data_IF_429151428866
#
_entry.id   IF_429151428866
#
_cell.length_a   1.000
_cell.length_b   1.000
_cell.length_c   1.000
_cell.angle_alpha   90.00
_cell.angle_beta   90.00
_cell.angle_gamma   90.00
#
_symmetry.space_group_name_H-M   'P 1'
#
loop_
_entity.id
_entity.type
_entity.pdbx_description
1 polymer ?
#
# COMPACT_ATOMS: atom_id res chain seq x y z
N UNK A 1 -61.18 -23.38 14.77
CA UNK A 1 -60.28 -23.25 15.02
C UNK A 1 -59.11 -25.09 14.72
N UNK A 2 -58.08 -24.21 13.93
CA UNK A 2 -57.52 -25.58 13.47
C UNK A 2 -56.81 -25.96 14.27
N UNK A 3 -56.39 -27.50 14.86
CA UNK A 3 -55.33 -28.06 15.25
C UNK A 3 -54.18 -28.60 14.54
N UNK A 4 -53.00 -28.44 15.03
CA UNK A 4 -51.80 -29.02 14.67
C UNK A 4 -51.21 -29.65 15.69
N UNK A 5 -50.22 -30.86 14.65
CA UNK A 5 -49.40 -31.53 16.16
C UNK A 5 -48.03 -31.09 16.22
N UNK A 6 -48.00 -30.67 17.27
CA UNK A 6 -46.85 -29.82 17.59
C UNK A 6 -45.22 -30.56 17.17
N UNK A 7 -44.27 -29.91 16.74
CA UNK A 7 -43.01 -30.46 16.38
C UNK A 7 -42.30 -30.92 17.38
N UNK A 8 -42.34 -30.54 18.39
CA UNK A 8 -41.49 -30.91 19.90
C UNK A 8 -42.23 -32.00 20.26
N UNK A 9 -43.59 -32.36 20.61
CA UNK A 9 -43.72 -33.98 21.56
C UNK A 9 -44.91 -34.39 20.21
N UNK A 10 -45.73 -33.71 19.66
CA UNK A 10 -46.79 -34.90 18.32
C UNK A 10 -47.92 -34.76 18.83
N UNK A 11 -48.17 -33.46 20.43
CA UNK A 11 -49.44 -33.42 20.83
C UNK A 11 -50.19 -32.72 20.16
N UNK A 12 -51.54 -32.48 19.72
CA UNK A 12 -52.28 -31.91 18.97
C UNK A 12 -52.75 -30.56 20.24
N UNK A 13 -52.61 -29.30 19.50
CA UNK A 13 -52.29 -28.13 20.12
C UNK A 13 -53.20 -27.23 18.93
N UNK A 14 -53.53 -25.92 19.75
CA UNK A 14 -54.49 -24.86 18.91
C UNK A 14 -53.48 -24.68 17.82
N UNK A 15 -53.65 -23.93 16.37
CA UNK A 15 -52.99 -23.61 15.17
C UNK A 15 -52.14 -21.45 15.88
N UNK A 16 -53.26 -21.32 16.73
CA UNK A 16 -53.01 -19.98 17.27
C UNK A 16 -51.81 -19.87 18.72
N UNK A 17 -51.47 -21.07 19.13
CA UNK A 17 -50.99 -20.94 20.54
C UNK A 17 -49.37 -20.66 19.95
N UNK A 18 -49.26 -19.46 20.89
CA UNK A 18 -47.71 -19.34 20.93
C UNK A 18 -46.36 -20.31 21.17
N UNK A 19 -46.96 -20.59 22.15
CA UNK A 19 -46.26 -22.30 22.94
C UNK A 19 -47.07 -23.08 23.03
N UNK A 20 -46.54 -23.93 23.13
CA UNK A 20 -46.95 -26.00 23.28
C UNK A 20 -47.07 -25.91 24.94
N UNK A 21 -48.44 -26.54 25.30
CA UNK A 21 -48.74 -26.42 26.97
C UNK A 21 -48.11 -27.93 26.96
N UNK A 22 -47.40 -28.28 26.17
CA UNK A 22 -47.65 -30.02 27.16
C UNK A 22 -45.96 -29.86 27.04
N UNK A 23 -45.24 -29.08 26.28
CA UNK A 23 -43.85 -29.45 26.36
C UNK A 23 -42.99 -28.39 26.14
N UNK A 24 -43.60 -27.02 26.04
CA UNK A 24 -42.88 -25.64 25.85
C UNK A 24 -42.23 -25.19 24.67
N UNK A 25 -42.70 -26.18 23.76
CA UNK A 25 -41.83 -25.29 22.65
C UNK A 25 -42.55 -24.26 21.90
N UNK A 26 -41.50 -23.39 21.43
CA UNK A 26 -42.30 -21.89 21.21
C UNK A 26 -42.32 -21.65 19.70
N UNK A 27 -43.30 -21.52 19.18
CA UNK A 27 -43.40 -21.68 17.79
C UNK A 27 -42.77 -19.89 17.48
N UNK A 28 -42.30 -19.71 16.26
CA UNK A 28 -41.59 -18.35 15.94
C UNK A 28 -43.10 -17.19 15.41
N UNK A 29 -43.11 -16.38 15.77
CA UNK A 29 -44.19 -15.29 15.29
C UNK A 29 -44.63 -15.53 14.18
N UNK A 30 -46.17 -16.03 13.98
CA UNK A 30 -46.48 -15.76 12.90
C UNK A 30 -46.20 -14.25 11.79
N UNK A 31 -45.73 -13.68 10.80
CA UNK A 31 -45.40 -12.86 10.04
C UNK A 31 -46.57 -12.86 9.04
N UNK A 32 -46.97 -11.54 8.44
CA UNK A 32 -47.92 -11.43 7.76
C UNK A 32 -47.08 -10.23 6.67
N UNK A 33 -47.03 -10.12 5.48
CA UNK A 33 -46.60 -9.25 4.53
C UNK A 33 -47.92 -8.49 3.67
N UNK A 34 -47.63 -6.83 3.57
CA UNK A 34 -48.22 -6.10 3.27
C UNK A 34 -48.66 -5.64 1.62
N UNK A 35 -49.95 -6.16 1.54
CA UNK A 35 -49.98 -6.06 -0.08
C UNK A 35 -49.90 -4.49 -1.15
N UNK A 36 -49.53 -4.17 -0.25
CA UNK A 36 -49.17 -2.41 -0.79
C UNK A 36 -47.41 -2.35 -0.87
N UNK A 37 -46.85 -2.58 -0.05
CA UNK A 37 -45.86 -2.44 0.12
C UNK A 37 -44.55 -3.28 0.34
N UNK A 38 -45.36 -4.66 0.33
CA UNK A 38 -44.03 -5.80 0.39
C UNK A 38 -43.65 -5.86 1.77
N UNK A 39 -43.80 -4.76 2.54
CA UNK A 39 -43.47 -5.06 4.29
C UNK A 39 -43.95 -6.37 5.39
N UNK A 40 -42.55 -6.62 5.72
CA UNK A 40 -43.55 -7.69 7.11
C UNK A 40 -43.77 -7.02 7.99
N UNK A 41 -45.09 -7.49 8.34
CA UNK A 41 -45.87 -7.17 9.86
C UNK A 41 -46.05 -7.93 10.96
N UNK A 42 -46.50 -7.77 12.06
CA UNK A 42 -46.53 -8.87 13.07
C UNK A 42 -48.28 -9.15 12.89
N UNK A 43 -48.56 -10.83 12.90
CA UNK A 43 -49.90 -11.30 12.34
C UNK A 43 -51.26 -10.54 13.37
N UNK A 44 -51.03 -9.56 14.00
CA UNK A 44 -51.33 -9.11 15.08
C UNK A 44 -51.30 -7.69 14.68
N UNK A 45 -50.63 -7.25 13.59
CA UNK A 45 -50.98 -5.64 13.74
C UNK A 45 -51.97 -5.19 12.72
N UNK A 46 -53.09 -4.44 12.89
CA UNK A 46 -53.59 -3.86 12.26
C UNK A 46 -53.66 -2.83 11.25
N UNK A 47 -52.23 -2.35 10.96
CA UNK A 47 -51.89 -1.28 9.98
C UNK A 47 -50.27 -1.80 9.60
N UNK A 48 -50.08 -1.46 8.63
CA UNK A 48 -48.48 -1.38 8.35
C UNK A 48 -47.79 -0.86 8.62
N UNK A 49 -46.72 -0.83 9.58
CA UNK A 49 -45.96 0.24 10.02
C UNK A 49 -44.93 0.89 9.02
N UNK A 50 -44.83 0.73 7.82
CA UNK A 50 -44.11 1.58 6.84
C UNK A 50 -44.82 2.31 6.01
N UNK A 51 -45.90 1.77 5.62
CA UNK A 51 -46.79 2.50 4.82
C UNK A 51 -48.46 2.91 5.33
N UNK A 52 -48.76 2.81 6.55
CA UNK A 52 -50.05 2.81 6.91
C UNK A 52 -50.98 2.08 6.32
N UNK A 53 -50.93 0.99 5.41
CA UNK A 53 -52.11 0.05 4.99
C UNK A 53 -52.74 -1.10 5.92
N UNK A 54 -54.35 -0.34 6.09
CA UNK A 54 -54.77 -1.84 7.25
C UNK A 54 -54.58 -3.18 6.29
N UNK A 55 -54.34 -3.45 7.47
CA UNK A 55 -54.03 -5.25 7.61
C UNK A 55 -54.88 -6.21 8.01
N UNK A 56 -56.07 -6.17 8.40
CA UNK A 56 -57.55 -6.29 8.84
C UNK A 56 -58.72 -6.29 8.03
N UNK A 57 -59.20 -7.51 7.29
CA UNK A 57 -60.03 -7.01 6.61
C UNK A 57 -60.41 -8.20 5.66
N UNK A 58 -60.77 -9.24 6.05
CA UNK A 58 -61.45 -10.85 5.15
C UNK A 58 -62.63 -10.18 4.37
N UNK A 59 -62.27 -9.52 3.16
CA UNK A 59 -63.75 -9.67 2.39
C UNK A 59 -63.17 -8.87 1.14
N UNK A 60 -61.97 -9.22 0.03
CA UNK A 60 -62.34 -8.94 -1.61
C UNK A 60 -63.08 -10.03 -1.86
N UNK A 61 -63.72 -10.15 -2.30
CA UNK A 61 -64.72 -10.61 -3.47
C UNK A 61 -64.28 -10.19 -4.21
N UNK A 62 -63.25 -10.72 -4.98
CA UNK A 62 -62.90 -10.52 -6.68
C UNK A 62 -64.09 -10.43 -7.66
N UNK A 63 -64.73 -9.00 -7.87
CA UNK A 63 -65.20 -8.90 -8.84
C UNK A 63 -64.13 -8.61 -9.92
N UNK A 64 -64.34 -9.23 -10.78
CA UNK A 64 -63.44 -9.47 -11.86
C UNK A 64 -63.46 -7.45 -12.78
N UNK A 65 -63.06 -6.75 -12.68
CA UNK A 65 -63.08 -5.47 -13.45
C UNK A 65 -61.92 -6.33 -13.92
N UNK A 66 -62.81 -5.85 -15.06
CA UNK A 66 -62.23 -5.81 -16.76
C UNK A 66 -61.17 -4.47 -16.97
N UNK A 67 -59.66 -4.10 -16.57
CA UNK A 67 -59.16 -3.10 -16.79
C UNK A 67 -58.79 -3.05 -18.37
N UNK A 68 -59.87 -2.73 -18.94
CA UNK A 68 -59.69 -2.18 -20.44
C UNK A 68 -58.70 -1.20 -20.15
N UNK A 69 -57.15 -1.25 -20.74
CA UNK A 69 -56.41 -0.38 -20.61
C UNK A 69 -56.54 0.50 -21.99
N UNK A 70 -56.89 2.07 -21.80
CA UNK A 70 -57.05 2.53 -22.77
C UNK A 70 -55.36 2.00 -23.60
N UNK A 71 -55.40 2.16 -25.23
CA UNK A 71 -54.27 1.80 -25.85
C UNK A 71 -53.68 3.44 -25.78
N UNK A 72 -53.92 4.43 -25.42
CA UNK A 72 -53.11 5.64 -24.65
C UNK A 72 -52.22 5.31 -23.28
N UNK A 73 -52.78 4.92 -22.45
CA UNK A 73 -52.10 4.43 -21.26
C UNK A 73 -50.87 3.62 -21.70
N UNK A 74 -51.00 2.73 -22.46
CA UNK A 74 -49.83 1.52 -23.23
C UNK A 74 -48.39 2.51 -23.64
N UNK A 75 -49.00 4.02 -24.70
CA UNK A 75 -48.00 4.15 -25.51
C UNK A 75 -47.21 5.03 -24.15
N UNK A 76 -47.83 5.44 -23.57
CA UNK A 76 -47.43 6.71 -22.49
C UNK A 76 -46.50 5.66 -20.92
N UNK A 77 -46.59 4.25 -20.69
CA UNK A 77 -46.26 3.25 -19.86
C UNK A 77 -44.62 3.26 -20.46
N UNK A 78 -44.76 2.67 -22.39
CA UNK A 78 -43.69 2.37 -23.10
C UNK A 78 -42.57 3.50 -22.72
N UNK A 79 -43.50 4.79 -23.28
CA UNK A 79 -42.23 5.75 -22.75
C UNK A 79 -41.56 6.01 -21.99
N UNK A 80 -42.31 5.96 -21.08
CA UNK A 80 -41.90 6.01 -19.89
C UNK A 80 -40.33 4.95 -19.75
N UNK A 81 -40.98 3.81 -19.77
CA UNK A 81 -39.76 2.64 -19.32
C UNK A 81 -38.82 3.01 -20.24
N UNK A 82 -39.15 2.94 -21.36
CA UNK A 82 -37.46 3.56 -22.26
C UNK A 82 -36.95 4.90 -21.66
N UNK A 83 -37.36 5.66 -21.23
CA UNK A 83 -36.97 6.72 -20.61
C UNK A 83 -35.80 6.64 -19.40
N UNK A 84 -36.57 5.69 -18.66
CA UNK A 84 -35.78 5.48 -17.59
C UNK A 84 -34.72 4.61 -18.03
N UNK A 85 -34.78 3.64 -18.72
CA UNK A 85 -34.49 2.25 -19.47
C UNK A 85 -32.68 3.46 -20.19
N UNK A 86 -33.08 4.20 -20.71
CA UNK A 86 -32.00 5.24 -21.38
C UNK A 86 -31.09 5.93 -20.36
N UNK A 87 -31.96 5.84 -19.10
CA UNK A 87 -30.92 6.64 -17.94
C UNK A 87 -30.38 5.63 -17.11
N UNK A 88 -30.62 4.90 -16.46
CA UNK A 88 -30.28 3.80 -16.59
C UNK A 88 -28.99 3.18 -17.12
N UNK A 89 -29.10 3.62 -18.43
CA UNK A 89 -27.91 3.31 -19.38
C UNK A 89 -26.83 3.63 -19.47
N UNK A 90 -27.18 5.22 -19.40
CA UNK A 90 -26.55 6.65 -18.90
C UNK A 90 -25.24 6.40 -17.59
N UNK A 91 -26.52 5.95 -16.78
CA UNK A 91 -25.62 5.69 -15.48
C UNK A 91 -24.39 4.89 -15.75
N UNK A 92 -24.45 3.87 -16.21
CA UNK A 92 -24.24 2.34 -16.41
C UNK A 92 -22.71 3.21 -16.86
N UNK A 93 -22.78 3.43 -18.07
CA UNK A 93 -21.90 3.90 -18.71
C UNK A 93 -20.44 5.02 -17.93
N UNK A 94 -21.94 5.48 -17.48
CA UNK A 94 -20.64 7.23 -16.77
C UNK A 94 -20.38 6.22 -15.78
N UNK A 95 -20.60 5.63 -14.69
CA UNK A 95 -20.21 4.74 -14.13
C UNK A 95 -18.57 3.71 -14.31
N UNK A 96 -19.38 3.12 -15.34
CA UNK A 96 -18.03 2.28 -16.02
C UNK A 96 -16.85 3.13 -16.70
N UNK A 97 -16.88 4.61 -17.24
CA UNK A 97 -15.88 5.53 -17.36
C UNK A 97 -15.62 6.03 -16.12
N UNK A 98 -16.14 6.38 -14.59
CA UNK A 98 -15.21 6.72 -13.76
C UNK A 98 -14.82 5.63 -13.38
N UNK A 99 -15.35 4.62 -13.03
CA UNK A 99 -13.98 3.39 -13.10
C UNK A 99 -12.76 2.83 -13.73
N UNK A 100 -12.96 3.02 -15.30
CA UNK A 100 -11.67 3.25 -16.30
C UNK A 100 -10.58 4.40 -16.10
N UNK A 101 -11.41 5.77 -15.63
CA UNK A 101 -10.72 6.58 -15.24
C UNK A 101 -9.67 6.30 -13.66
N UNK A 102 -10.75 5.94 -12.72
CA UNK A 102 -10.25 5.59 -11.49
C UNK A 102 -8.90 4.35 -11.95
N UNK A 103 -9.08 3.33 -12.45
CA UNK A 103 -7.85 2.27 -12.68
C UNK A 103 -7.01 2.96 -13.57
N UNK A 104 -7.12 3.78 -14.51
CA UNK A 104 -5.89 4.04 -15.27
C UNK A 104 -5.11 5.56 -14.64
N UNK A 105 -5.81 5.84 -13.43
CA UNK A 105 -5.36 7.06 -12.57
C UNK A 105 -3.91 6.00 -11.04
N UNK A 106 -4.51 4.70 -10.90
CA UNK A 106 -3.99 4.11 -10.59
C UNK A 106 -2.90 3.12 -10.71
N UNK A 107 -2.99 2.78 -12.34
CA UNK A 107 -1.74 2.03 -12.89
C UNK A 107 -0.97 3.26 -13.32
N UNK A 108 -1.30 4.37 -13.93
CA UNK A 108 -0.20 5.62 -13.72
C UNK A 108 0.50 5.96 -12.52
N UNK A 109 0.21 5.81 -11.36
CA UNK A 109 0.26 5.99 -10.11
C UNK A 109 1.30 4.73 -9.72
N UNK A 110 1.02 3.49 -9.86
CA UNK A 110 1.52 2.16 -9.94
C UNK A 110 2.73 2.24 -10.77
N UNK A 111 3.16 2.89 -11.72
CA UNK A 111 4.01 2.58 -12.74
C UNK A 111 4.98 4.18 -12.22
N UNK A 112 4.70 5.28 -11.87
CA UNK A 112 5.23 6.05 -11.33
C UNK A 112 6.13 5.87 -10.05
N UNK A 113 4.97 4.86 -9.44
CA UNK A 113 5.64 4.48 -7.77
C UNK A 113 7.18 3.64 -8.23
N UNK A 114 7.27 2.42 -8.99
CA UNK A 114 8.59 1.52 -9.67
C UNK A 114 9.53 2.16 -10.13
N UNK A 115 9.06 3.66 -10.99
CA UNK A 115 10.09 3.92 -11.90
C UNK A 115 11.07 4.72 -10.47
N UNK A 116 10.46 5.31 -9.86
CA UNK A 116 11.02 6.05 -8.60
C UNK A 116 11.73 5.15 -7.59
N UNK A 117 11.47 3.73 -7.49
CA UNK A 117 11.50 2.92 -6.10
C UNK A 117 12.87 2.09 -7.16
N UNK A 118 13.29 2.13 -8.49
CA UNK A 118 14.46 2.05 -9.13
C UNK A 118 15.01 2.70 -9.24
N UNK A 119 14.81 4.14 -9.59
CA UNK A 119 15.65 5.28 -9.40
C UNK A 119 16.55 5.50 -8.75
N UNK A 120 16.03 5.39 -7.42
CA UNK A 120 16.45 5.90 -5.83
C UNK A 120 17.34 4.45 -5.91
N UNK A 121 17.01 3.43 -6.30
CA UNK A 121 18.08 1.90 -6.36
C UNK A 121 19.28 2.19 -6.79
N UNK A 122 19.42 2.61 -8.10
CA UNK A 122 20.12 3.21 -8.99
C UNK A 122 21.06 4.50 -8.43
N UNK A 123 20.49 5.23 -7.91
CA UNK A 123 21.56 6.15 -7.26
C UNK A 123 22.13 5.84 -5.72
N UNK A 124 21.34 5.24 -4.92
CA UNK A 124 22.16 4.25 -4.00
C UNK A 124 23.45 3.80 -4.09
N UNK A 125 23.22 3.17 -5.04
CA UNK A 125 24.50 1.86 -5.75
C UNK A 125 25.42 2.68 -6.42
N UNK A 126 24.54 4.00 -7.37
CA UNK A 126 25.99 4.52 -8.07
C UNK A 126 27.24 5.32 -7.07
N UNK A 127 25.78 5.69 -5.94
CA UNK A 127 26.99 6.59 -5.48
C UNK A 127 27.43 5.58 -4.02
N UNK A 128 26.98 4.06 -3.48
CA UNK A 128 27.18 3.23 -2.78
C UNK A 128 29.42 2.60 -3.10
N UNK A 129 28.99 2.77 -4.89
CA UNK A 129 30.21 2.65 -5.61
C UNK A 129 31.40 3.39 -5.47
N UNK A 130 30.97 4.85 -5.43
CA UNK A 130 31.49 5.86 -5.36
C UNK A 130 32.39 6.13 -4.14
N UNK A 131 31.24 5.70 -2.67
CA UNK A 131 31.85 6.12 -1.23
C UNK A 131 32.77 4.26 -1.16
N UNK A 132 32.52 3.40 -1.83
CA UNK A 132 33.25 2.20 -1.84
C UNK A 132 35.23 2.37 -2.15
N UNK A 133 34.96 3.25 -3.56
CA UNK A 133 36.33 4.18 -4.24
C UNK A 133 36.91 4.64 -3.53
N UNK A 134 36.14 5.93 -2.29
CA UNK A 134 36.84 6.71 -1.57
C UNK A 134 37.30 6.25 -0.70
N UNK A 135 36.87 5.30 0.44
CA UNK A 135 37.05 4.11 1.57
C UNK A 135 38.32 3.61 1.54
N UNK A 136 37.98 3.21 0.15
CA UNK A 136 39.35 2.41 0.14
C UNK A 136 40.47 2.92 -0.29
N UNK A 137 40.55 4.44 -0.83
CA UNK A 137 41.51 5.77 -0.86
C UNK A 137 41.90 6.08 0.32
N UNK A 138 40.64 5.84 1.14
CA UNK A 138 41.26 6.39 2.62
C UNK A 138 41.68 6.11 3.38
N UNK A 139 41.57 4.13 3.53
CA UNK A 139 42.23 3.40 4.08
C UNK A 139 44.05 3.51 3.53
N UNK A 140 44.08 3.52 2.15
CA UNK A 140 45.42 2.79 1.77
C UNK A 140 46.48 4.54 2.01
N UNK A 141 45.71 5.48 2.09
CA UNK A 141 46.37 6.67 2.52
C UNK A 141 46.49 6.68 4.10
N UNK A 142 45.45 6.38 4.88
CA UNK A 142 46.12 5.84 5.51
C UNK A 142 47.10 5.06 6.73
N UNK A 143 46.46 3.80 6.26
CA UNK A 143 47.82 2.82 6.19
C UNK A 143 49.38 3.51 5.34
N UNK A 144 49.63 3.95 4.46
CA UNK A 144 50.81 4.16 4.18
C UNK A 144 51.25 5.40 4.45
N UNK A 145 50.33 6.26 5.04
CA UNK A 145 51.04 7.32 6.69
C UNK A 145 51.61 6.94 7.63
N UNK A 146 51.07 6.05 8.61
CA UNK A 146 51.62 5.23 9.43
C UNK A 146 52.49 4.37 9.42
N UNK A 147 52.67 3.92 8.36
CA UNK A 147 53.36 2.47 7.87
C UNK A 147 55.03 2.63 6.78
N UNK A 148 54.87 4.22 6.42
CA UNK A 148 55.92 4.95 5.69
C UNK A 148 55.84 4.27 4.32
N UNK A 149 54.51 3.50 3.74
CA UNK A 149 54.58 2.80 2.74
C UNK A 149 54.56 3.92 1.51
N UNK A 150 55.19 3.68 0.30
CA UNK A 150 55.63 4.59 -0.78
C UNK A 150 54.31 3.82 -1.59
N UNK A 151 53.54 5.06 -2.26
CA UNK A 151 53.20 4.38 -3.36
C UNK A 151 52.45 5.62 -4.32
N UNK A 152 52.87 5.46 -5.37
CA UNK A 152 52.56 6.30 -6.63
C UNK A 152 50.84 7.09 -6.78
N UNK A 153 49.77 6.33 -6.11
CA UNK A 153 48.69 7.01 -5.80
C UNK A 153 48.62 7.90 -4.68
N UNK A 154 49.10 7.81 -3.61
CA UNK A 154 49.55 8.16 -1.82
C UNK A 154 50.01 8.93 -1.81
N UNK A 155 51.56 8.88 -2.68
CA UNK A 155 52.34 9.67 -2.25
C UNK A 155 52.23 11.37 -2.09
N UNK A 156 51.16 11.50 -3.08
CA UNK A 156 50.77 13.25 -2.92
C UNK A 156 50.05 13.77 -1.77
N UNK A 157 49.58 12.57 -1.01
CA UNK A 157 49.18 13.20 0.23
C UNK A 157 50.25 12.69 1.68
N UNK A 158 50.71 11.54 1.60
CA UNK A 158 51.76 11.13 2.21
C UNK A 158 52.73 11.87 2.34
N UNK A 159 53.64 12.17 0.99
CA UNK A 159 54.55 12.62 0.98
C UNK A 159 54.93 13.75 0.12
N UNK A 160 54.02 14.87 0.37
CA UNK A 160 53.96 15.88 -0.59
C UNK A 160 55.28 16.88 -0.97
N UNK A 161 56.11 16.94 -0.09
CA UNK A 161 57.46 17.62 -0.26
C UNK A 161 58.65 16.60 -0.33
N UNK A 162 58.27 15.23 -0.62
CA UNK A 162 59.02 13.97 -0.82
C UNK A 162 59.33 13.22 0.49
N UNK A 163 59.04 13.55 1.96
CA UNK A 163 59.29 12.95 2.92
C UNK A 163 58.25 13.02 3.64
N UNK A 164 57.60 11.58 4.44
CA UNK A 164 56.67 11.51 5.41
C UNK A 164 55.80 12.53 5.87
N UNK A 165 54.54 12.72 5.92
CA UNK A 165 54.55 13.45 6.87
C UNK A 165 54.52 13.15 8.61
N UNK A 166 54.35 13.70 9.22
CA UNK A 166 54.88 13.27 10.81
C UNK A 166 53.22 12.61 11.37
N UNK A 167 52.30 13.23 10.70
CA UNK A 167 50.81 12.55 11.30
C UNK A 167 50.26 12.02 10.12
N UNK A 168 50.06 10.99 10.68
CA UNK A 168 48.41 10.34 9.23
C UNK A 168 47.27 11.39 9.36
N UNK A 169 46.63 12.32 10.34
CA UNK A 169 45.78 13.51 10.50
C UNK A 169 46.23 14.47 9.21
N UNK A 170 47.30 14.65 8.87
CA UNK A 170 47.52 15.79 7.74
C UNK A 170 47.44 14.50 6.50
N UNK A 171 48.25 13.99 6.30
CA UNK A 171 47.81 12.71 5.00
C UNK A 171 46.40 12.73 4.84
N UNK A 172 45.54 12.62 5.80
CA UNK A 172 44.21 12.80 5.66
C UNK A 172 43.52 14.52 5.19
N UNK A 173 43.82 15.40 5.68
CA UNK A 173 43.32 16.16 5.73
C UNK A 173 44.50 16.79 4.28
N UNK A 174 45.64 16.46 4.09
CA UNK A 174 45.49 16.38 2.05
C UNK A 174 44.99 15.87 1.32
N UNK A 175 44.50 14.64 1.52
CA UNK A 175 43.19 14.06 0.87
C UNK A 175 42.01 14.62 0.75
N UNK A 176 41.48 15.15 1.97
CA UNK A 176 40.72 15.53 1.84
C UNK A 176 40.30 17.04 1.58
N UNK A 177 41.27 17.60 1.20
CA UNK A 177 41.99 19.08 0.75
C UNK A 177 41.87 18.92 -1.22
N UNK A 178 42.01 17.76 -1.34
CA UNK A 178 42.57 17.43 -2.43
C UNK A 178 41.39 17.76 -3.49
N UNK A 179 41.32 18.57 -4.58
CA UNK A 179 40.09 19.33 -5.46
C UNK A 179 38.87 17.97 -5.71
N UNK A 180 39.62 16.83 -6.58
CA UNK A 180 39.12 15.72 -7.05
C UNK A 180 38.42 14.71 -6.02
N UNK A 181 38.82 14.10 -5.09
CA UNK A 181 38.80 13.77 -3.72
C UNK A 181 37.18 14.57 -3.12
N UNK A 182 37.74 15.69 -2.59
CA UNK A 182 36.53 16.86 -2.54
C UNK A 182 35.25 16.99 -3.12
N UNK A 183 35.08 16.98 -4.55
CA UNK A 183 34.40 16.31 -5.54
C UNK A 183 33.81 15.38 -5.25
N UNK A 184 34.18 14.09 -5.13
CA UNK A 184 33.66 12.81 -4.81
C UNK A 184 32.99 12.71 -3.55
N UNK A 185 33.88 13.20 -2.53
CA UNK A 185 32.54 13.61 -0.82
C UNK A 185 31.61 14.25 -1.43
N UNK A 186 31.38 15.91 -1.78
CA UNK A 186 30.34 16.46 -2.03
C UNK A 186 29.45 15.75 -3.14
N UNK A 187 29.66 14.73 -4.42
CA UNK A 187 28.51 14.23 -4.76
C UNK A 187 28.19 13.03 -3.90
N UNK A 188 28.50 12.35 -2.87
CA UNK A 188 28.53 11.40 -2.37
C UNK A 188 27.10 11.90 -1.81
N UNK A 189 27.25 13.14 -0.61
CA UNK A 189 26.62 14.22 0.20
C UNK A 189 25.16 14.70 -0.43
N UNK A 190 25.35 15.03 -1.66
CA UNK A 190 24.19 15.53 -2.57
C UNK A 190 23.60 14.38 -3.25
N UNK A 191 24.33 12.74 -3.66
CA UNK A 191 23.52 12.05 -3.46
C UNK A 191 22.13 11.47 -2.29
N UNK A 192 22.63 11.38 -1.00
CA UNK A 192 22.37 10.86 0.47
C UNK A 192 21.08 12.09 0.64
N UNK A 193 21.08 13.40 -0.01
CA UNK A 193 20.48 14.47 -0.05
C UNK A 193 19.02 14.22 -1.03
N UNK A 194 19.33 13.84 -2.11
CA UNK A 194 18.36 13.15 -3.60
C UNK A 194 18.01 11.87 -2.71
N UNK A 195 18.48 10.85 -2.47
CA UNK A 195 18.07 9.62 -1.84
C UNK A 195 17.28 9.75 -1.00
N UNK A 196 17.17 10.77 0.26
CA UNK A 196 16.61 11.21 1.38
C UNK A 196 15.10 12.16 0.50
N UNK A 197 14.88 12.66 -0.50
CA UNK A 197 14.11 13.30 -1.02
C UNK A 197 12.93 12.26 -1.43
N UNK A 198 13.69 11.32 -2.49
CA UNK A 198 12.45 10.20 -2.81
C UNK A 198 12.49 9.15 -1.93
N UNK A 199 13.15 8.64 -1.05
CA UNK A 199 12.44 8.02 0.20
C UNK A 199 11.12 8.50 0.79
N UNK A 200 11.38 9.67 0.84
CA UNK A 200 10.13 10.72 1.62
C UNK A 200 9.22 10.06 0.80
N UNK A 201 8.91 10.19 -0.73
CA UNK A 201 7.89 10.13 -1.55
C UNK A 201 7.36 8.84 -1.21
N UNK A 202 8.31 7.48 -1.44
CA UNK A 202 7.93 6.48 -1.52
C UNK A 202 7.39 5.82 0.13
N UNK A 203 7.23 6.56 0.79
CA UNK A 203 6.78 6.27 2.35
C UNK A 203 5.23 5.64 1.82
N UNK A 204 4.48 5.87 1.47
CA UNK A 204 3.15 4.96 1.51
C UNK A 204 3.10 4.38 0.36
N UNK A 205 3.63 3.05 0.00
CA UNK A 205 3.90 1.89 -1.06
C UNK A 205 2.31 1.41 -1.18
N UNK A 206 2.08 1.26 -2.48
CA UNK A 206 0.99 0.39 -3.15
C UNK A 206 1.14 -1.04 -2.59
N UNK A 207 0.03 -1.46 -1.79
CA UNK A 207 0.02 -2.94 -1.75
C UNK A 207 0.89 -4.25 -2.62
N UNK A 208 0.89 -4.08 -3.45
CA UNK A 208 2.04 -4.89 -4.68
C UNK A 208 3.92 -4.67 -4.31
N UNK A 209 3.68 -3.12 -3.59
CA UNK A 209 5.45 -2.69 -3.77
C UNK A 209 5.59 -2.64 -2.16
N UNK A 210 4.89 -3.18 -0.97
CA UNK A 210 5.11 -3.10 -0.01
C UNK A 210 6.10 -3.81 0.57
N UNK A 211 6.49 -5.25 -0.09
CA UNK A 211 7.92 -5.99 0.29
C UNK A 211 8.52 -5.28 -0.76
N UNK A 212 8.95 -4.60 -1.30
CA UNK A 212 9.96 -4.01 -2.49
C UNK A 212 10.44 -2.56 -1.89
N UNK A 213 9.50 -1.82 -1.03
CA UNK A 213 9.68 -0.87 -0.07
C UNK A 213 10.76 -1.13 1.33
N UNK A 214 10.43 -2.36 1.82
CA UNK A 214 10.80 -2.54 2.90
C UNK A 214 12.19 -3.29 2.73
N UNK A 215 12.40 -4.08 1.49
CA UNK A 215 13.65 -4.51 0.89
C UNK A 215 14.75 -3.02 0.93
N UNK A 216 13.76 -1.66 0.08
CA UNK A 216 14.56 -0.81 -0.36
C UNK A 216 14.86 -0.39 1.05
N UNK A 217 14.27 0.29 2.41
CA UNK A 217 14.40 0.42 3.53
C UNK A 217 15.74 0.16 4.03
N UNK A 218 16.06 -1.22 4.09
CA UNK A 218 16.80 -1.62 4.59
C UNK A 218 18.05 -1.71 3.80
N UNK A 219 18.55 -1.26 2.49
CA UNK A 219 19.45 -0.91 1.65
C UNK A 219 19.57 0.56 1.58
N UNK A 220 18.55 1.00 1.99
CA UNK A 220 19.41 2.96 2.42
C UNK A 220 19.66 2.81 3.88
N UNK A 221 19.50 2.28 4.42
CA UNK A 221 20.18 2.04 5.84
C UNK A 221 21.73 1.72 5.82
N UNK A 222 21.64 0.63 5.12
CA UNK A 222 23.37 0.21 4.93
C UNK A 222 23.60 1.48 4.03
N UNK A 223 23.12 1.78 3.08
CA UNK A 223 23.50 2.42 1.90
C UNK A 223 24.22 4.04 2.93
N UNK A 224 23.51 4.38 3.84
CA UNK A 224 23.82 5.55 4.79
C UNK A 224 25.06 5.28 5.74
N UNK A 225 24.93 3.88 6.60
CA UNK A 225 26.11 3.38 7.03
C UNK A 225 27.82 3.64 6.33
N UNK A 226 27.40 2.96 5.02
CA UNK A 226 28.55 3.19 4.18
C UNK A 226 29.29 4.58 3.55
N UNK A 227 28.04 5.62 3.56
CA UNK A 227 28.35 6.26 2.63
C UNK A 227 28.82 7.96 4.06
N UNK A 228 27.86 7.60 5.01
CA UNK A 228 28.66 8.31 6.41
C UNK A 228 30.08 8.12 6.66
N UNK A 229 30.68 6.69 6.69
CA UNK A 229 31.92 6.73 7.14
C UNK A 229 32.60 6.91 6.20
N UNK A 230 32.52 7.38 5.03
CA UNK A 230 33.39 8.21 4.08
C UNK A 230 33.43 9.13 4.04
N UNK A 231 32.15 10.36 4.28
CA UNK A 231 31.84 11.07 4.48
C UNK A 231 32.73 12.36 5.42
N UNK A 232 32.70 11.39 6.74
CA UNK A 232 33.27 11.41 8.13
C UNK A 232 34.22 10.53 8.59
N UNK A 233 35.50 9.98 8.45
CA UNK A 233 36.17 9.22 8.74
C UNK A 233 36.86 9.39 10.40
N UNK A 234 36.74 8.56 10.93
CA UNK A 234 36.47 8.76 12.72
C UNK A 234 37.30 7.25 13.35
N UNK A 235 37.98 7.27 14.31
CA UNK A 235 38.54 6.26 15.18
C UNK A 235 39.67 6.08 14.42
N UNK A 236 40.36 5.09 15.14
CA UNK A 236 41.56 3.94 14.37
C UNK A 236 41.26 3.29 12.57
N UNK A 237 42.80 3.37 11.91
CA UNK A 237 42.22 2.33 10.76
C UNK A 237 42.09 1.89 10.79
N UNK A 238 42.51 0.52 11.92
CA UNK A 238 41.86 -0.78 12.21
C UNK A 238 40.61 -0.61 12.12
N UNK A 239 39.70 0.20 13.27
CA UNK A 239 38.30 0.41 13.27
C UNK A 239 37.26 0.84 12.42
N UNK A 240 38.27 2.06 11.56
CA UNK A 240 37.51 2.57 10.39
C UNK A 240 37.59 1.26 9.12
N UNK A 241 38.60 0.73 9.06
CA UNK A 241 38.70 -0.64 7.76
C UNK A 241 37.77 -1.69 8.32
N UNK A 242 37.45 -1.98 9.36
CA UNK A 242 36.86 -2.71 10.31
C UNK A 242 35.30 -2.64 9.54
N UNK A 243 34.90 -1.65 9.98
CA UNK A 243 33.20 -1.29 10.22
C UNK A 243 32.64 -0.80 8.46
N UNK A 244 34.13 0.08 7.60
CA UNK A 244 33.84 -0.07 6.39
C UNK A 244 33.57 -1.42 5.27
N UNK A 245 34.20 -2.81 5.64
CA UNK A 245 34.28 -3.38 5.61
C UNK A 245 33.05 -4.48 5.65
N UNK A 246 32.60 -3.90 6.95
CA UNK A 246 31.00 -4.86 7.13
C UNK A 246 29.97 -3.94 6.20
N UNK A 247 30.13 -2.42 6.37
CA UNK A 247 29.06 -1.54 5.82
C UNK A 247 29.41 -2.03 4.54
N UNK A 248 29.87 -2.10 3.39
CA UNK A 248 30.31 -2.57 2.00
C UNK A 248 29.50 -4.23 1.93
N UNK A 249 30.18 -4.70 2.54
CA UNK A 249 28.88 -6.16 2.45
C UNK A 249 27.93 -6.17 3.09
N UNK A 250 27.15 -4.91 3.85
CA UNK A 250 25.99 -5.19 4.02
C UNK A 250 25.29 -4.47 3.07
N UNK A 251 25.96 -3.47 2.39
CA UNK A 251 25.42 -2.77 1.22
C UNK A 251 25.27 -3.99 0.14
N UNK A 252 26.05 -4.42 -0.38
CA UNK A 252 26.28 -5.51 -1.60
C UNK A 252 25.13 -6.48 -1.05
N UNK A 253 25.29 -6.99 0.29
CA UNK A 253 23.85 -8.17 0.64
C UNK A 253 22.39 -7.50 0.47
N UNK A 254 22.15 -5.94 0.77
CA UNK A 254 20.85 -5.85 1.16
C UNK A 254 20.66 -5.82 -0.81
N UNK A 255 21.78 -4.88 -1.48
CA UNK A 255 21.08 -4.36 -2.99
C UNK A 255 21.08 -5.69 -3.83
N UNK A 256 21.60 -6.75 -3.46
CA UNK A 256 21.29 -8.27 -4.03
C UNK A 256 19.72 -8.77 -2.97
N UNK A 257 18.82 -8.39 -2.13
CA UNK A 257 17.74 -8.86 -1.95
C UNK A 257 16.93 -7.37 -2.69
N UNK A 258 17.54 -6.30 -2.69
CA UNK A 258 16.30 -5.03 -3.58
C UNK A 258 16.55 -5.50 -4.77
N UNK A 259 17.16 -6.08 -5.73
CA UNK A 259 17.27 -6.33 -7.37
C UNK A 259 15.92 -7.57 -7.50
N UNK A 260 15.73 -8.41 -6.51
CA UNK A 260 14.58 -9.20 -6.60
C UNK A 260 13.46 -8.43 -7.34
N UNK A 261 13.10 -7.44 -6.84
CA UNK A 261 12.19 -6.54 -6.92
C UNK A 261 12.26 -5.72 -8.38
N UNK A 262 13.77 -5.50 -9.05
CA UNK A 262 13.60 -4.44 -9.75
C UNK A 262 13.40 -5.49 -11.98
N UNK A 263 14.24 -6.41 -11.48
CA UNK A 263 14.03 -7.64 -12.54
C UNK A 263 12.84 -7.86 -13.12
N UNK A 264 11.42 -7.57 -12.99
CA UNK A 264 10.38 -8.15 -12.76
C UNK A 264 9.55 -7.13 -14.46
#
# INVERSE_FOLDING_TARGET
MAMIPCPGCGEMISDKSPQCIHCGYEFAPQKKVCPECGAEADATASVCPKCGCPLTGSDFTSTPVEVTVSKSAKKNFVKIAVAVLAVVVVALIGFAGYKASENKKAQEASEAYYENLKDVTNTMLSSAASAESAGNLIKQVWYNAIYEERNSTTDKYTRPNGYFVSDFNEALGNLFSDSSFKSKISSIESSQDDVLSIMKELQNPPEEYQSAYAALQNFYDDYLELTNLVTDPSGSLTTFSSNFNDADNAVSNSYGKMKLYLDN
#
